data_IF_364052061013
#
_entry.id   IF_364052061013
#
_cell.length_a   1.000
_cell.length_b   1.000
_cell.length_c   1.000
_cell.angle_alpha   90.00
_cell.angle_beta   90.00
_cell.angle_gamma   90.00
#
_symmetry.space_group_name_H-M   'P 1'
#
loop_
_entity.id
_entity.type
_entity.pdbx_description
1 polymer ?
#
# COMPACT_ATOMS: atom_id res chain seq x y z
N UNK A 1 8.76 45.66 67.69
CA UNK A 1 8.66 46.92 66.49
C UNK A 1 10.19 47.00 66.21
N UNK A 2 9.78 46.86 64.27
CA UNK A 2 11.19 46.20 63.63
C UNK A 2 12.44 47.03 63.19
N UNK A 3 13.21 46.14 63.14
CA UNK A 3 14.68 47.01 62.64
C UNK A 3 14.69 46.44 60.72
N UNK A 4 15.04 47.75 60.79
CA UNK A 4 16.59 47.81 59.06
C UNK A 4 16.64 46.67 58.29
N UNK A 5 15.99 47.13 56.69
CA UNK A 5 16.71 47.06 55.54
C UNK A 5 18.23 46.54 55.42
N UNK A 6 18.44 46.04 54.27
CA UNK A 6 19.06 46.11 52.83
C UNK A 6 19.59 45.08 52.50
N UNK A 7 19.19 44.54 50.70
CA UNK A 7 19.48 44.52 49.73
C UNK A 7 20.30 42.88 49.57
N UNK A 8 20.11 42.36 48.45
CA UNK A 8 20.89 41.69 47.41
C UNK A 8 19.90 41.10 46.06
N UNK A 9 20.80 41.48 44.88
CA UNK A 9 19.59 41.35 43.68
C UNK A 9 20.09 39.89 43.45
N UNK A 10 19.17 39.27 42.79
CA UNK A 10 18.80 38.56 41.83
C UNK A 10 18.11 38.41 40.50
N UNK A 11 19.17 38.19 39.50
CA UNK A 11 19.17 38.25 37.69
C UNK A 11 17.06 38.02 37.48
N UNK A 12 16.55 38.80 36.60
CA UNK A 12 16.35 38.65 35.41
C UNK A 12 16.64 37.36 34.06
N UNK A 13 16.26 36.73 33.00
CA UNK A 13 14.52 37.25 32.29
C UNK A 13 14.05 36.35 32.32
N UNK A 14 12.62 36.47 31.31
CA UNK A 14 12.24 35.73 30.10
C UNK A 14 11.57 34.67 30.37
N UNK A 15 10.76 34.24 30.37
CA UNK A 15 9.88 33.11 29.78
C UNK A 15 8.92 33.32 28.33
N UNK A 16 10.24 33.69 27.35
CA UNK A 16 9.22 33.51 26.15
C UNK A 16 8.49 32.20 25.66
N UNK A 17 7.45 32.15 25.37
CA UNK A 17 6.87 31.25 25.10
C UNK A 17 6.46 30.64 24.07
N UNK A 18 7.68 29.84 23.36
CA UNK A 18 7.73 29.22 21.96
C UNK A 18 6.43 29.01 21.17
N UNK A 19 6.40 29.04 20.47
CA UNK A 19 5.41 28.31 19.44
C UNK A 19 5.99 27.70 19.05
N UNK A 20 6.03 25.72 19.12
CA UNK A 20 6.78 24.83 18.46
C UNK A 20 6.23 25.37 16.63
N UNK A 21 6.71 26.49 15.74
CA UNK A 21 6.32 26.08 14.42
C UNK A 21 6.57 24.97 14.19
N UNK A 22 5.08 24.26 13.82
CA UNK A 22 5.17 22.68 12.72
C UNK A 22 6.09 23.09 11.26
N UNK A 23 7.11 22.91 11.39
CA UNK A 23 8.01 23.06 10.17
C UNK A 23 7.42 22.12 9.44
N UNK A 24 6.45 22.74 8.28
CA UNK A 24 5.85 21.63 7.08
C UNK A 24 7.07 21.73 5.70
N UNK A 25 7.91 20.66 6.10
CA UNK A 25 8.50 20.48 4.63
C UNK A 25 7.92 20.51 3.26
N UNK A 26 8.84 21.38 2.39
CA UNK A 26 7.98 21.72 1.12
C UNK A 26 8.19 19.73 0.73
N UNK A 27 7.12 19.22 0.33
CA UNK A 27 6.41 18.53 -0.37
C UNK A 27 7.35 18.43 -2.05
N UNK A 28 8.85 17.82 -2.57
CA UNK A 28 9.17 17.79 -3.59
C UNK A 28 7.87 17.08 -4.17
N UNK A 29 7.73 17.58 -5.37
CA UNK A 29 7.00 17.25 -6.83
C UNK A 29 7.61 15.51 -7.31
N UNK A 30 7.72 14.70 -6.60
CA UNK A 30 8.03 13.60 -7.06
C UNK A 30 7.29 12.79 -8.08
N UNK A 31 7.60 12.50 -9.23
CA UNK A 31 6.84 11.56 -9.87
C UNK A 31 6.79 10.28 -9.11
N UNK A 32 4.81 10.43 -9.70
CA UNK A 32 4.20 10.26 -8.29
C UNK A 32 4.89 8.98 -7.53
N UNK A 33 4.87 9.08 -6.05
CA UNK A 33 5.29 7.98 -5.21
C UNK A 33 4.46 6.45 -5.66
N UNK A 34 5.36 5.38 -5.17
CA UNK A 34 4.92 4.15 -5.98
C UNK A 34 3.55 3.74 -5.72
N UNK A 35 2.89 4.49 -4.79
CA UNK A 35 1.38 3.99 -4.55
C UNK A 35 0.65 4.75 -5.05
N UNK A 36 0.91 5.54 -6.25
CA UNK A 36 0.16 6.82 -7.18
C UNK A 36 1.06 7.02 -8.47
N UNK A 37 1.92 5.78 -8.72
CA UNK A 37 2.32 6.07 -10.37
C UNK A 37 1.04 6.11 -11.44
N UNK A 38 1.63 6.98 -12.04
CA UNK A 38 0.15 7.69 -13.11
C UNK A 38 0.30 6.58 -14.02
N UNK A 39 0.96 5.61 -14.14
CA UNK A 39 1.17 4.50 -15.28
C UNK A 39 1.13 3.24 -14.58
N UNK A 40 0.95 2.03 -15.36
CA UNK A 40 1.50 0.65 -15.17
C UNK A 40 1.65 0.39 -16.57
N UNK A 41 2.65 -1.10 -16.29
CA UNK A 41 3.23 -1.43 -18.11
C UNK A 41 2.96 -2.54 -17.40
N UNK A 42 2.89 -3.84 -18.20
CA UNK A 42 2.82 -5.55 -18.36
C UNK A 42 4.08 -5.27 -18.47
N UNK A 43 4.79 -6.53 -17.70
CA UNK A 43 6.33 -7.35 -17.70
C UNK A 43 6.61 -7.11 -18.89
N UNK A 44 7.96 -6.67 -19.03
CA UNK A 44 8.87 -7.07 -20.47
C UNK A 44 9.02 -8.34 -20.75
N UNK A 45 8.73 -8.86 -22.11
CA UNK A 45 9.44 -10.43 -22.16
C UNK A 45 8.53 -11.14 -21.49
N UNK A 46 7.55 -10.92 -20.94
CA UNK A 46 6.39 -11.93 -20.82
C UNK A 46 5.11 -12.10 -21.52
N UNK A 47 4.98 -13.15 -21.56
CA UNK A 47 3.61 -13.89 -21.72
C UNK A 47 2.37 -13.93 -20.81
N UNK A 48 1.83 -13.16 -21.07
CA UNK A 48 0.69 -13.03 -19.91
C UNK A 48 -0.90 -13.52 -20.44
N UNK A 49 -1.28 -14.46 -20.34
CA UNK A 49 -2.16 -15.44 -20.46
C UNK A 49 -4.06 -14.51 -20.40
N UNK A 50 -3.72 -14.11 -19.00
CA UNK A 50 -4.81 -13.02 -18.73
C UNK A 50 -4.41 -11.81 -18.39
N UNK A 51 -3.78 -11.09 -19.73
CA UNK A 51 -3.17 -9.18 -19.91
C UNK A 51 -4.68 -9.13 -19.74
N UNK A 52 -4.28 -7.81 -19.44
CA UNK A 52 -5.48 -6.35 -19.74
C UNK A 52 -5.12 -6.00 -20.87
N UNK A 53 -5.95 -5.17 -21.60
CA UNK A 53 -5.88 -4.43 -22.84
C UNK A 53 -4.24 -3.35 -22.55
N UNK A 54 -2.95 -3.56 -23.59
CA UNK A 54 -2.60 -2.96 -23.29
C UNK A 54 -1.86 -2.31 -24.89
N UNK A 55 -1.06 -0.80 -24.69
CA UNK A 55 -0.81 -0.66 -25.78
C UNK A 55 0.64 -1.43 -26.78
N UNK A 56 1.26 -1.14 -28.04
CA UNK A 56 2.82 -1.52 -28.02
C UNK A 56 3.45 -1.77 -27.22
N UNK A 57 3.76 -0.53 -26.02
CA UNK A 57 5.11 -0.40 -25.37
C UNK A 57 4.73 -1.55 -24.04
N UNK A 58 3.33 -2.25 -24.16
CA UNK A 58 3.13 -2.78 -22.99
C UNK A 58 2.05 -1.59 -21.83
N UNK A 59 2.39 -0.57 -22.08
CA UNK A 59 1.19 0.36 -21.36
C UNK A 59 -0.32 -0.21 -21.02
N UNK A 60 -0.44 -0.44 -19.92
CA UNK A 60 -2.17 -0.64 -19.51
C UNK A 60 -2.89 0.47 -20.41
N UNK A 61 -4.03 0.17 -21.33
CA UNK A 61 -4.45 1.30 -21.51
C UNK A 61 -5.75 1.82 -20.10
N UNK A 62 -6.02 3.07 -20.41
CA UNK A 62 -7.21 3.04 -19.43
C UNK A 62 -7.11 2.81 -18.22
N UNK A 63 -5.79 2.78 -17.67
CA UNK A 63 -4.71 2.66 -16.28
C UNK A 63 -5.39 4.15 -15.66
N UNK A 64 -6.10 3.91 -14.01
CA UNK A 64 -6.00 5.62 -13.11
C UNK A 64 -5.23 4.37 -11.85
N UNK A 65 -4.52 5.64 -11.40
CA UNK A 65 -3.70 5.11 -10.41
C UNK A 65 -4.89 4.62 -9.10
N UNK A 66 -5.63 5.24 -9.04
CA UNK A 66 -6.49 5.00 -7.38
C UNK A 66 -8.05 4.62 -8.52
N UNK A 67 -8.82 4.19 -7.48
CA UNK A 67 -9.97 3.43 -7.59
C UNK A 67 -11.13 4.13 -6.28
N UNK A 68 -12.22 4.62 -6.59
CA UNK A 68 -12.74 4.07 -5.55
C UNK A 68 -14.04 3.72 -5.06
N UNK A 69 -14.29 3.13 -4.47
CA UNK A 69 -14.64 1.57 -4.23
C UNK A 69 -15.52 1.95 -2.95
N UNK A 70 -17.13 2.10 -2.70
CA UNK A 70 -17.99 2.07 -1.84
C UNK A 70 -17.33 3.14 -0.98
N UNK A 71 -16.97 4.27 -1.40
CA UNK A 71 -16.45 5.29 -0.93
C UNK A 71 -15.12 5.62 -0.11
N UNK A 72 -14.34 4.22 -0.58
CA UNK A 72 -12.84 3.99 -0.15
C UNK A 72 -12.26 4.56 -0.90
N UNK A 73 -11.07 4.96 -1.10
CA UNK A 73 -9.80 5.75 -2.26
C UNK A 73 -8.64 4.80 -2.23
N UNK A 74 -8.73 3.89 -3.22
CA UNK A 74 -7.70 2.90 -2.99
C UNK A 74 -6.79 2.83 -4.36
N UNK A 75 -5.38 2.66 -3.91
CA UNK A 75 -4.19 2.32 -4.70
C UNK A 75 -4.49 1.23 -5.93
N UNK A 76 -4.45 1.52 -6.79
CA UNK A 76 -4.53 0.23 -7.90
C UNK A 76 -3.32 -0.66 -7.83
N UNK A 77 -2.10 -0.46 -7.98
CA UNK A 77 -0.80 -1.12 -7.18
C UNK A 77 0.20 -0.17 -6.60
N UNK A 78 -0.24 -0.68 -5.34
CA UNK A 78 0.68 -0.14 -4.15
C UNK A 78 2.44 -0.29 -3.78
N UNK A 79 3.15 -0.69 -5.10
CA UNK A 79 4.30 -0.82 -5.03
C UNK A 79 5.03 -0.78 -6.52
N UNK A 80 6.11 -0.59 -6.44
CA UNK A 80 6.70 0.37 -7.90
C UNK A 80 6.91 -1.29 -8.69
N UNK A 81 6.34 -1.77 -9.69
CA UNK A 81 6.19 -3.23 -10.11
C UNK A 81 5.57 -2.76 -11.57
N UNK A 82 5.51 -3.81 -12.31
CA UNK A 82 5.14 -4.26 -13.47
C UNK A 82 4.22 -5.59 -13.28
N UNK A 83 2.72 -5.41 -14.32
CA UNK A 83 1.78 -6.44 -14.03
C UNK A 83 2.26 -8.08 -14.58
N UNK A 84 2.42 -8.56 -14.21
CA UNK A 84 3.00 -10.17 -14.09
C UNK A 84 1.73 -11.44 -14.81
N UNK A 85 0.33 -10.66 -13.61
CA UNK A 85 -0.61 -11.12 -14.28
C UNK A 85 -2.00 -10.50 -13.64
N UNK A 86 -2.81 -10.49 -14.71
CA UNK A 86 -4.16 -9.83 -14.20
C UNK A 86 -5.07 -10.50 -13.22
N UNK A 87 -6.45 -9.81 -12.88
CA UNK A 87 -7.50 -10.66 -12.47
C UNK A 87 -8.36 -11.24 -13.57
N UNK A 88 -8.50 -12.85 -13.36
CA UNK A 88 -9.62 -13.46 -14.44
C UNK A 88 -8.85 -14.85 -14.59
N UNK A 89 -9.57 -15.19 -15.42
CA UNK A 89 -8.89 -16.63 -16.09
C UNK A 89 -7.86 -16.80 -16.84
N UNK A 90 -6.67 -17.64 -16.16
CA UNK A 90 -5.82 -17.81 -17.10
C UNK A 90 -5.66 -19.23 -17.88
N UNK A 91 -5.17 -19.14 -19.20
CA UNK A 91 -4.78 -19.92 -20.10
C UNK A 91 -4.18 -21.65 -19.29
N UNK A 92 -4.62 -22.32 -19.13
CA UNK A 92 -3.96 -23.31 -18.95
C UNK A 92 -5.02 -24.86 -17.87
N UNK A 93 -6.44 -24.54 -17.68
CA UNK A 93 -7.57 -25.40 -17.60
C UNK A 93 -8.40 -25.09 -16.26
N UNK A 94 -9.71 -26.03 -16.15
CA UNK A 94 -10.87 -25.60 -15.11
C UNK A 94 -10.00 -24.93 -13.66
N UNK A 95 -10.19 -23.97 -13.50
CA UNK A 95 -9.88 -23.68 -11.75
C UNK A 95 -8.31 -22.62 -12.06
N UNK A 96 -8.24 -22.54 -12.68
CA UNK A 96 -6.84 -21.22 -13.01
C UNK A 96 -7.44 -19.89 -13.22
N UNK A 97 -8.20 -19.57 -11.97
CA UNK A 97 -8.99 -17.88 -11.59
C UNK A 97 -8.28 -17.69 -11.05
N UNK A 98 -7.61 -15.61 -10.94
CA UNK A 98 -6.92 -15.11 -10.46
C UNK A 98 -7.68 -14.25 -9.99
N UNK A 99 -7.72 -14.44 -8.30
CA UNK A 99 -8.71 -13.14 -7.69
C UNK A 99 -7.91 -11.92 -7.53
N UNK A 100 -6.90 -11.88 -7.72
CA UNK A 100 -6.02 -10.32 -7.89
C UNK A 100 -5.33 -10.01 -8.79
N UNK A 101 -4.33 -9.21 -9.05
CA UNK A 101 -3.07 -9.02 -9.32
C UNK A 101 -2.01 -9.34 -8.84
N UNK A 102 -0.74 -9.60 -9.73
CA UNK A 102 0.35 -10.24 -9.38
C UNK A 102 1.29 -8.64 -9.73
N UNK A 103 1.96 -8.24 -9.39
CA UNK A 103 2.80 -6.89 -9.39
C UNK A 103 4.50 -7.57 -8.89
N UNK A 104 5.00 -7.83 -10.10
CA UNK A 104 6.30 -7.88 -9.98
C UNK A 104 7.17 -6.70 -9.94
N UNK A 105 8.64 -7.67 -9.10
CA UNK A 105 9.40 -6.32 -8.53
C UNK A 105 11.03 -7.55 -8.90
N UNK A 106 12.10 -6.93 -9.38
CA UNK A 106 13.02 -7.72 -9.52
C UNK A 106 13.55 -8.04 -8.32
N UNK A 107 13.91 -7.05 -7.31
CA UNK A 107 14.15 -7.19 -6.08
C UNK A 107 13.26 -6.89 -4.99
N UNK A 108 12.98 -7.71 -3.59
CA UNK A 108 12.21 -7.60 -2.28
C UNK A 108 12.30 -5.58 -2.57
N UNK A 109 10.87 -5.35 -2.61
CA UNK A 109 10.20 -3.65 -2.75
C UNK A 109 9.72 -3.49 -1.97
N UNK A 110 9.27 -2.11 -1.44
CA UNK A 110 8.47 -1.35 -0.33
C UNK A 110 7.09 -1.76 -1.15
N UNK A 111 6.32 -2.69 -0.03
CA UNK A 111 4.40 -2.68 -0.32
C UNK A 111 4.30 -1.53 0.29
N UNK A 112 2.66 -0.78 -0.03
CA UNK A 112 2.24 0.29 0.46
C UNK A 112 0.87 0.37 0.81
N UNK A 113 0.10 0.40 2.02
CA UNK A 113 -1.46 0.52 2.28
C UNK A 113 -2.14 0.99 1.37
N UNK A 114 -2.43 0.19 0.49
CA UNK A 114 -3.38 0.40 -0.83
C UNK A 114 -4.50 2.14 -0.40
N UNK A 115 -4.81 1.79 1.04
CA UNK A 115 -5.85 2.99 1.16
C UNK A 115 -5.58 3.01 3.11
N UNK A 116 -6.22 4.34 3.35
CA UNK A 116 -6.43 4.20 4.85
C UNK A 116 -7.03 3.30 5.68
N UNK A 117 -7.23 2.81 6.61
CA UNK A 117 -7.56 1.32 7.15
C UNK A 117 -7.34 0.63 8.35
N UNK A 118 -7.63 -0.11 8.65
CA UNK A 118 -7.54 -1.16 9.94
C UNK A 118 -6.76 -2.75 9.77
N UNK A 119 -5.39 -3.12 10.18
CA UNK A 119 -5.30 -4.08 9.99
C UNK A 119 -5.50 -5.49 10.42
N UNK A 120 -6.52 -5.91 9.43
CA UNK A 120 -7.22 -7.09 9.93
C UNK A 120 -7.01 -8.21 10.30
N UNK A 121 -5.53 -8.42 9.38
CA UNK A 121 -5.07 -9.62 9.68
C UNK A 121 -3.35 -9.38 9.39
N UNK A 122 -2.50 -10.29 9.89
CA UNK A 122 -1.03 -9.90 9.63
C UNK A 122 -0.28 -11.48 10.10
N UNK A 123 0.00 -12.28 9.00
CA UNK A 123 0.85 -13.47 9.09
C UNK A 123 0.53 -14.56 7.82
N UNK A 124 1.14 -16.06 8.21
CA UNK A 124 0.87 -16.64 7.13
C UNK A 124 -0.30 -17.49 6.85
N UNK A 125 -0.85 -17.72 5.72
CA UNK A 125 -1.92 -18.36 5.02
C UNK A 125 -1.53 -19.21 4.29
N UNK A 126 -2.07 -20.35 4.03
CA UNK A 126 -1.76 -21.36 2.72
C UNK A 126 -2.41 -20.78 1.80
N UNK A 127 -1.62 -21.18 0.37
CA UNK A 127 -1.32 -20.29 -0.87
C UNK A 127 -1.01 -19.14 -0.78
N UNK A 128 -1.18 -18.57 0.11
CA UNK A 128 -0.82 -16.67 0.11
C UNK A 128 0.69 -16.90 0.79
N UNK A 129 1.14 -17.51 1.57
CA UNK A 129 2.34 -17.03 2.13
C UNK A 129 1.98 -15.84 3.26
N UNK A 130 3.21 -15.41 3.44
CA UNK A 130 3.11 -13.91 4.59
C UNK A 130 1.79 -12.75 4.09
N UNK A 131 0.83 -13.23 4.24
CA UNK A 131 -0.34 -11.91 4.13
C UNK A 131 -0.52 -10.91 5.13
N UNK A 132 -0.54 -10.02 4.36
CA UNK A 132 -1.38 -8.66 5.33
C UNK A 132 -2.92 -8.13 4.80
N UNK A 133 -3.49 -8.57 5.38
CA UNK A 133 -5.24 -7.44 5.10
C UNK A 133 -5.43 -6.30 6.05
N UNK A 134 -6.11 -5.14 4.83
CA UNK A 134 -6.47 -3.79 5.75
C UNK A 134 -7.93 -3.84 5.34
N UNK A 135 -8.86 -4.02 6.42
CA UNK A 135 -10.19 -4.06 6.21
C UNK A 135 -10.50 -1.59 6.49
N UNK A 136 -11.22 -1.43 5.53
CA UNK A 136 -11.46 -0.49 5.68
C UNK A 136 -12.85 0.17 5.56
N UNK A 137 -13.55 1.26 5.31
CA UNK A 137 -15.23 1.15 5.51
C UNK A 137 -15.75 0.55 4.40
N UNK A 138 -17.07 0.04 4.84
CA UNK A 138 -17.81 -0.27 4.05
C UNK A 138 -18.31 -1.66 3.30
N UNK A 139 -17.22 -2.26 4.53
CA UNK A 139 -16.66 -4.41 3.71
C UNK A 139 -16.38 -4.08 2.52
N UNK A 140 -15.19 -3.18 1.97
CA UNK A 140 -14.03 -3.22 1.69
C UNK A 140 -12.88 -3.63 2.71
N UNK A 141 -12.10 -4.63 1.82
CA UNK A 141 -10.27 -5.40 2.28
C UNK A 141 -9.74 -5.13 1.31
N UNK A 142 -8.30 -5.21 1.35
CA UNK A 142 -7.32 -5.12 0.50
C UNK A 142 -6.28 -5.84 0.64
N UNK A 143 -5.99 -7.49 0.43
CA UNK A 143 -5.06 -7.93 0.77
C UNK A 143 -3.82 -7.88 -0.15
N UNK A 144 -2.68 -8.17 0.72
CA UNK A 144 -1.03 -7.94 0.25
C UNK A 144 -0.54 -9.57 0.87
N UNK A 145 -0.34 -10.35 -0.23
CA UNK A 145 0.15 -11.48 -0.12
C UNK A 145 1.79 -11.89 -0.95
N UNK A 146 2.37 -13.03 -0.73
CA UNK A 146 3.57 -13.38 -0.95
C UNK A 146 5.03 -12.28 0.04
N UNK A 147 4.19 -11.90 0.75
CA UNK A 147 5.33 -11.02 1.65
C UNK A 147 6.63 -11.43 1.44
N UNK A 148 7.99 -11.20 2.11
CA UNK A 148 8.82 -11.21 2.20
C UNK A 148 9.29 -11.16 4.11
N UNK A 149 7.91 -9.90 3.99
CA UNK A 149 8.53 -9.50 5.81
C UNK A 149 6.94 -8.64 5.88
N UNK A 150 6.50 -8.00 6.93
CA UNK A 150 6.23 -6.88 7.67
C UNK A 150 6.45 -5.97 8.57
N UNK A 151 6.02 -5.03 8.10
CA UNK A 151 6.36 -3.68 8.81
C UNK A 151 6.51 -3.71 10.44
N UNK A 152 7.04 -3.43 10.81
CA UNK A 152 7.57 -3.77 12.44
C UNK A 152 5.88 -3.27 13.15
N UNK A 153 5.91 -3.86 13.86
CA UNK A 153 4.55 -3.35 15.13
C UNK A 153 3.11 -3.00 14.02
N UNK A 154 3.10 -3.66 12.88
CA UNK A 154 1.65 -4.38 12.46
C UNK A 154 1.14 -5.33 13.27
N UNK A 155 0.04 -5.19 13.97
CA UNK A 155 -0.76 -6.01 13.82
C UNK A 155 -2.16 -5.89 13.94
N UNK A 156 -3.20 -7.46 14.46
CA UNK A 156 -4.37 -7.35 14.11
C UNK A 156 -5.08 -5.79 14.97
N UNK A 157 -5.76 -5.20 15.14
CA UNK A 157 -6.74 -3.81 14.80
C UNK A 157 -5.60 -2.39 15.14
N UNK A 158 -4.64 -2.69 14.58
CA UNK A 158 -3.57 -1.67 14.06
C UNK A 158 -3.93 -0.38 13.33
N UNK A 159 -4.39 1.07 13.40
CA UNK A 159 -4.23 1.77 12.16
C UNK A 159 -3.72 2.08 11.05
N UNK A 160 -3.65 2.05 10.32
CA UNK A 160 -2.65 2.03 8.95
C UNK A 160 -2.88 3.58 8.03
N UNK A 161 -2.41 4.35 7.88
CA UNK A 161 -3.09 5.47 6.49
C UNK A 161 -2.20 4.87 5.76
N UNK A 162 -3.09 5.86 4.21
CA UNK A 162 -2.97 5.15 3.19
C UNK A 162 -1.16 5.68 2.38
N UNK A 163 -0.92 4.90 1.68
CA UNK A 163 0.55 4.93 1.29
C UNK A 163 1.91 4.83 2.67
N UNK A 164 1.06 3.96 3.85
CA UNK A 164 1.72 3.94 4.70
C UNK A 164 2.78 2.30 4.22
N UNK A 165 3.88 2.16 4.51
CA UNK A 165 4.92 1.58 4.10
C UNK A 165 4.25 0.09 5.39
N UNK A 166 3.63 -1.06 4.70
CA UNK A 166 3.62 -1.91 5.74
C UNK A 166 4.37 -3.18 5.42
N UNK A 167 5.12 -3.60 4.14
CA UNK A 167 5.94 -4.41 4.37
C UNK A 167 7.04 -5.05 2.92
N UNK A 168 7.69 -5.77 2.55
CA UNK A 168 7.94 -5.68 1.25
C UNK A 168 7.60 -7.42 -0.05
N UNK A 169 8.04 -7.04 -0.77
CA UNK A 169 6.94 -7.99 -1.79
C UNK A 169 8.87 -9.25 -1.64
N UNK A 170 7.70 -10.51 -2.27
CA UNK A 170 8.60 -11.60 -1.71
C UNK A 170 8.30 -12.74 -2.45
N UNK A 171 8.54 -13.64 -2.15
CA UNK A 171 8.29 -15.19 -3.18
C UNK A 171 7.47 -16.02 -1.65
N UNK A 172 6.87 -15.75 -0.60
CA UNK A 172 6.51 -16.99 0.43
C UNK A 172 5.43 -17.61 -0.17
N UNK A 173 4.85 -18.61 0.38
CA UNK A 173 4.05 -19.44 -0.15
C UNK A 173 3.95 -20.18 -1.50
N UNK A 174 2.78 -19.72 -2.10
CA UNK A 174 2.40 -20.48 -3.93
C UNK A 174 2.97 -19.26 -4.62
N UNK A 175 4.55 -18.65 -4.41
CA UNK A 175 4.54 -17.59 -5.29
C UNK A 175 6.07 -18.39 -5.68
N UNK A 176 5.81 -17.84 -7.44
CA UNK A 176 6.91 -18.08 -8.73
C UNK A 176 8.39 -17.58 -8.82
N UNK A 177 8.15 -16.39 -8.04
CA UNK A 177 8.72 -15.41 -8.56
C UNK A 177 8.82 -14.27 -7.36
N UNK A 178 9.31 -12.93 -7.27
CA UNK A 178 9.49 -12.30 -6.85
C UNK A 178 8.19 -11.10 -6.82
N UNK A 179 6.89 -10.98 -6.49
CA UNK A 179 5.95 -10.22 -6.67
C UNK A 179 5.01 -9.76 -5.26
N UNK A 180 3.89 -8.74 -5.39
CA UNK A 180 2.76 -8.95 -4.39
C UNK A 180 1.48 -9.31 -5.46
N UNK A 181 1.07 -10.10 -4.67
CA UNK A 181 -0.42 -10.81 -5.32
C UNK A 181 -1.59 -9.58 -3.97
N UNK A 182 -2.09 -8.64 -5.37
CA UNK A 182 -2.95 -7.84 -4.28
C UNK A 182 -4.56 -7.69 -4.89
N UNK A 183 -5.31 -7.73 -4.08
CA UNK A 183 -6.91 -8.23 -4.33
C UNK A 183 -7.15 -6.86 -3.44
N UNK A 184 -8.76 -6.69 -3.88
CA UNK A 184 -9.70 -5.33 -3.44
C UNK A 184 -10.97 -6.49 -3.34
N UNK A 185 -11.09 -6.92 -2.38
CA UNK A 185 -12.38 -7.40 -1.91
C UNK A 185 -13.30 -6.67 -1.30
N UNK A 186 -14.52 -7.26 -1.81
CA UNK A 186 -16.03 -6.36 -1.20
C UNK A 186 -16.92 -7.58 -0.75
N UNK A 187 -16.80 -7.23 0.64
CA UNK A 187 -17.71 -8.53 1.51
C UNK A 187 -17.47 -9.86 0.91
N UNK A 188 -15.88 -9.88 1.14
CA UNK A 188 -15.59 -11.19 1.15
C UNK A 188 -14.84 -11.87 -0.29
N UNK A 189 -15.31 -10.84 -1.08
CA UNK A 189 -15.57 -11.28 -3.09
C UNK A 189 -14.10 -10.94 -3.69
N UNK A 190 -13.45 -11.48 -4.40
CA UNK A 190 -12.65 -10.63 -5.03
C UNK A 190 -13.41 -9.88 -6.09
N UNK A 191 -12.31 -8.87 -6.57
CA UNK A 191 -12.76 -7.98 -7.73
C UNK A 191 -11.71 -8.13 -8.22
N UNK A 192 -11.69 -7.32 -9.34
CA UNK A 192 -10.32 -6.93 -10.41
C UNK A 192 -10.40 -5.29 -10.09
N UNK A 193 -8.88 -5.25 -9.49
CA UNK A 193 -8.04 -3.96 -9.36
C UNK A 193 -7.87 -3.05 -10.20
N UNK A 194 -7.79 -3.63 -11.49
CA UNK A 194 -7.44 -2.60 -12.51
C UNK A 194 -8.95 -2.33 -13.19
N UNK A 195 -9.89 -2.70 -12.69
CA UNK A 195 -11.29 -2.20 -13.43
C UNK A 195 -12.49 -1.48 -12.27
N UNK A 196 -12.59 -2.13 -11.05
CA UNK A 196 -13.31 -1.79 -10.03
C UNK A 196 -13.72 -0.28 -9.95
N UNK A 197 -14.71 0.16 -9.74
CA UNK A 197 -14.99 1.11 -9.44
C UNK A 197 -16.28 1.79 -8.85
N UNK A 198 -16.44 2.68 -8.02
CA UNK A 198 -17.72 2.90 -8.13
C UNK A 198 -18.64 4.20 -9.35
#
# INVERSE_FOLDING_TARGET
MSRLSAGLKICLPFAALTLAACATAPVKKDAGAPFSAPTLDLCPGTSISNAPAASSTRRIIGYHPFTLVRGVTLSRAPVNACVSSAFGPRSGGAGSFHDGIDLYTRTPSTVYAGGAGRIRFVGTQRGYGLTIEIAHKNGVVTRYAHLSAAAPGLRAGAAVGAGQVIGKTGRSGNATAVHLHYEILTDGRPNDPLRIGD
#
